data_IF_908665414136
#
_entry.id   IF_908665414136
#
_cell.length_a   1.000
_cell.length_b   1.000
_cell.length_c   1.000
_cell.angle_alpha   90.00
_cell.angle_beta   90.00
_cell.angle_gamma   90.00
#
_symmetry.space_group_name_H-M   'P 1'
#
loop_
_entity.id
_entity.type
_entity.pdbx_description
1 polymer ?
#
# COMPACT_ATOMS: atom_id res chain seq x y z
N UNK A 1 2.45 -10.96 -4.39
CA UNK A 1 1.79 -11.13 -2.96
C UNK A 1 0.23 -9.87 -3.72
N UNK A 2 -0.78 -10.85 -3.56
CA UNK A 2 -2.27 -10.01 -4.15
C UNK A 2 -2.83 -8.84 -3.34
N UNK A 3 -2.50 -7.59 -3.75
CA UNK A 3 -2.92 -6.74 -2.86
C UNK A 3 -3.63 -5.52 -4.23
N UNK A 4 -5.16 -5.03 -2.84
CA UNK A 4 -5.92 -4.94 -3.48
C UNK A 4 -5.27 -2.68 -3.48
N UNK A 5 -5.70 -2.03 -4.85
CA UNK A 5 -4.91 -0.68 -4.54
C UNK A 5 -6.25 -0.19 -4.17
N UNK A 6 -7.34 -0.42 -3.52
CA UNK A 6 -7.97 0.61 -2.77
C UNK A 6 -7.76 0.67 -1.21
N UNK A 7 -6.96 -0.54 -0.94
CA UNK A 7 -6.96 -1.06 0.51
C UNK A 7 -5.68 -0.33 0.52
N UNK A 8 -4.42 -0.36 -0.44
CA UNK A 8 -3.46 0.49 -0.27
C UNK A 8 -3.54 1.71 0.41
N UNK A 9 -4.04 2.37 -1.11
CA UNK A 9 -5.27 3.79 -0.53
C UNK A 9 -5.77 4.40 0.54
N UNK A 10 -6.26 3.29 1.00
CA UNK A 10 -7.00 3.57 2.52
C UNK A 10 -5.27 3.51 3.16
N UNK A 11 -4.48 2.35 3.69
CA UNK A 11 -3.50 2.52 4.78
C UNK A 11 -2.25 3.77 4.36
N UNK A 12 -2.26 4.59 2.99
CA UNK A 12 -1.38 5.54 3.02
C UNK A 12 -2.08 6.69 3.18
N UNK A 13 -3.72 6.91 3.13
CA UNK A 13 -4.34 7.68 3.26
C UNK A 13 -4.79 8.16 5.14
N UNK A 14 -4.53 6.69 5.95
CA UNK A 14 -4.73 6.68 7.22
C UNK A 14 -3.82 6.82 7.74
N UNK A 15 -2.36 6.85 7.34
CA UNK A 15 -0.88 7.46 7.47
C UNK A 15 -0.43 8.60 7.40
N UNK A 16 -1.31 9.46 6.17
CA UNK A 16 -1.51 10.53 6.02
C UNK A 16 -0.53 10.76 4.56
N UNK A 17 -0.22 10.08 3.87
CA UNK A 17 0.85 9.39 2.83
C UNK A 17 -0.16 9.72 1.89
N UNK A 18 -0.88 11.30 1.76
CA UNK A 18 -1.40 11.41 0.58
C UNK A 18 -1.20 11.55 -0.83
N UNK A 19 0.08 12.09 -0.82
CA UNK A 19 0.65 12.40 -2.48
C UNK A 19 1.48 10.77 -2.83
N UNK A 20 1.69 9.90 -2.18
CA UNK A 20 1.92 8.52 -2.72
C UNK A 20 0.38 7.97 -3.12
N UNK A 21 -0.81 8.33 -2.52
CA UNK A 21 -1.95 7.72 -2.40
C UNK A 21 -2.64 7.93 -4.11
N UNK A 22 -2.43 9.52 -4.48
CA UNK A 22 -2.64 10.08 -5.65
C UNK A 22 -2.19 9.63 -6.46
N UNK A 23 -0.36 9.29 -6.38
CA UNK A 23 0.41 8.53 -7.53
C UNK A 23 0.09 6.85 -7.31
N UNK A 24 -0.65 6.20 -6.56
CA UNK A 24 -0.71 4.68 -6.94
C UNK A 24 -2.55 4.83 -7.34
N UNK A 25 -3.38 5.88 -7.30
CA UNK A 25 -4.44 5.62 -7.74
C UNK A 25 -4.39 5.92 -9.51
N UNK A 26 -3.13 6.99 -9.79
CA UNK A 26 -3.26 7.18 -11.23
C UNK A 26 -2.05 6.16 -11.89
N UNK A 27 -1.10 5.31 -11.51
CA UNK A 27 -0.31 4.62 -11.78
C UNK A 27 -0.84 3.20 -11.70
N UNK A 28 -1.15 2.70 -10.71
CA UNK A 28 -0.93 1.17 -10.32
C UNK A 28 -2.56 0.97 -10.97
N UNK A 29 -2.76 -0.60 -11.52
CA UNK A 29 -3.63 -0.89 -11.29
C UNK A 29 -4.68 -1.60 -10.36
N UNK A 30 -5.89 -2.04 -10.56
CA UNK A 30 -7.07 -2.38 -9.23
C UNK A 30 -6.37 -3.31 -8.53
N UNK A 31 -5.85 -4.60 -9.00
CA UNK A 31 -4.95 -5.37 -8.50
C UNK A 31 -3.60 -5.69 -8.66
N UNK A 32 -3.12 -4.99 -7.56
CA UNK A 32 -1.22 -4.94 -7.48
C UNK A 32 -0.58 -5.90 -7.06
N UNK A 33 0.12 -6.91 -7.64
CA UNK A 33 0.97 -7.62 -7.58
C UNK A 33 2.22 -7.10 -7.37
N UNK A 34 2.79 -7.64 -5.89
CA UNK A 34 3.99 -7.41 -5.41
C UNK A 34 5.29 -8.33 -5.89
N UNK A 35 4.85 -9.05 -6.27
CA UNK A 35 6.26 -10.23 -7.01
C UNK A 35 6.22 -9.41 -8.66
N UNK A 36 5.48 -8.86 -9.71
CA UNK A 36 5.69 -8.64 -10.88
C UNK A 36 5.45 -7.32 -11.20
N UNK A 37 4.29 -6.35 -10.19
CA UNK A 37 4.39 -4.93 -10.43
C UNK A 37 5.59 -3.91 -9.35
N UNK A 38 6.89 -5.04 -8.90
CA UNK A 38 7.52 -4.41 -8.09
C UNK A 38 8.10 -3.12 -8.89
N UNK A 39 8.26 -2.78 -9.98
CA UNK A 39 9.01 -1.61 -10.70
C UNK A 39 8.10 -0.52 -10.65
N UNK A 40 6.53 -1.03 -11.07
CA UNK A 40 5.33 0.22 -10.88
C UNK A 40 5.12 0.86 -9.50
N UNK A 41 5.45 -0.08 -8.26
CA UNK A 41 5.79 -0.08 -7.23
C UNK A 41 6.70 0.97 -6.72
N UNK A 42 7.55 0.48 -6.99
CA UNK A 42 8.78 1.45 -7.02
C UNK A 42 8.85 2.84 -7.70
N UNK A 43 8.66 3.31 -8.65
CA UNK A 43 8.03 4.44 -9.39
C UNK A 43 7.24 5.72 -8.64
N UNK A 44 6.33 4.92 -7.80
CA UNK A 44 5.38 5.74 -6.61
C UNK A 44 6.16 5.69 -5.27
N UNK A 45 7.04 5.30 -5.47
CA UNK A 45 8.03 5.16 -3.49
C UNK A 45 7.64 4.07 -2.71
N UNK A 46 6.86 2.41 -3.42
CA UNK A 46 6.74 2.07 -2.54
C UNK A 46 7.41 0.73 -2.79
N UNK A 47 7.35 -0.02 -1.90
CA UNK A 47 8.71 -1.04 -1.98
C UNK A 47 8.12 -2.28 -0.94
N UNK A 48 8.18 -4.01 -1.09
CA UNK A 48 7.86 -4.40 -0.73
C UNK A 48 7.93 -4.53 0.96
N UNK A 49 8.63 -4.23 1.30
CA UNK A 49 8.91 -4.02 2.88
C UNK A 49 8.27 -2.66 3.04
N UNK A 50 8.09 -1.63 2.75
CA UNK A 50 6.92 -0.18 2.75
C UNK A 50 5.72 -0.91 3.03
N UNK A 51 5.38 -1.82 1.78
CA UNK A 51 4.00 -2.63 2.03
C UNK A 51 3.95 -2.95 3.20
N UNK A 52 4.48 -3.80 3.78
CA UNK A 52 4.79 -4.94 4.97
C UNK A 52 4.67 -4.14 6.20
N UNK A 53 5.34 -2.88 5.72
CA UNK A 53 5.91 -1.85 7.15
C UNK A 53 4.65 -1.47 7.47
N UNK A 54 3.82 -0.85 6.56
CA UNK A 54 2.24 0.40 6.10
C UNK A 54 1.56 -1.09 6.80
N UNK A 55 1.42 -2.21 6.14
CA UNK A 55 0.72 -3.16 6.83
C UNK A 55 0.80 -3.74 8.24
N UNK A 56 1.90 -3.51 8.94
CA UNK A 56 2.27 -3.95 10.15
C UNK A 56 1.88 -2.97 11.03
N UNK A 57 2.34 -1.53 10.37
CA UNK A 57 2.30 -0.08 11.42
C UNK A 57 0.48 0.29 10.82
N UNK A 58 -0.04 0.44 9.99
CA UNK A 58 -1.18 1.21 9.29
C UNK A 58 -2.57 0.50 9.87
N UNK A 59 -2.59 -0.58 10.58
CA UNK A 59 -3.29 -1.12 11.35
C UNK A 59 -4.53 -2.58 10.80
N UNK A 60 -3.70 -3.22 10.69
CA UNK A 60 -3.80 -4.59 10.31
C UNK A 60 -3.47 -5.37 12.01
N UNK A 61 -3.24 -5.06 12.87
CA UNK A 61 -2.89 -5.59 14.66
C UNK A 61 -3.20 -4.40 15.54
N UNK A 62 -4.35 -4.00 15.95
CA UNK A 62 -4.58 -3.52 17.66
C UNK A 62 -6.26 -3.32 17.61
N UNK A 63 -7.29 -3.69 16.95
CA UNK A 63 -8.64 -3.86 17.19
C UNK A 63 -8.67 -5.74 17.81
N UNK A 64 -8.03 -6.51 18.15
CA UNK A 64 -8.23 -7.01 19.50
C UNK A 64 -7.83 -6.72 20.62
N UNK A 65 -8.58 -5.93 21.09
CA UNK A 65 -8.91 -5.80 22.55
C UNK A 65 -8.60 -6.83 23.26
N UNK A 66 -7.77 -6.90 24.35
CA UNK A 66 -7.77 -8.69 25.31
C UNK A 66 -9.41 -9.21 25.53
#
# INVERSE_FOLDING_TARGET
MKLDKQELLRVLRTEGDNDTAEKVEARLPDEIDTDRDGDALSEVGLDRTQLMAKLAGGGFGSSLTP
#
